data_IF_082315715463
#
_entry.id   IF_082315715463
#
_cell.length_a   1.000
_cell.length_b   1.000
_cell.length_c   1.000
_cell.angle_alpha   90.00
_cell.angle_beta   90.00
_cell.angle_gamma   90.00
#
_symmetry.space_group_name_H-M   'P 1'
#
loop_
_entity.id
_entity.type
_entity.pdbx_description
1 polymer ?
#
# COMPACT_ATOMS: atom_id res chain seq x y z
N UNK A 1 53.49 -1.42 33.78
CA UNK A 1 52.30 -1.18 32.94
C UNK A 1 52.45 -1.91 31.63
N UNK A 2 51.07 -2.75 32.05
CA UNK A 2 50.51 -4.22 31.23
C UNK A 2 50.36 -3.43 29.91
N UNK A 3 50.48 -3.91 28.59
CA UNK A 3 50.63 -3.92 27.51
C UNK A 3 49.29 -5.40 26.79
N UNK A 4 48.12 -4.67 27.19
CA UNK A 4 47.29 -6.06 26.74
C UNK A 4 47.01 -6.09 25.48
N UNK A 5 47.74 -7.06 24.87
CA UNK A 5 47.78 -7.69 23.39
C UNK A 5 45.88 -8.45 23.46
N UNK A 6 45.07 -8.15 22.54
CA UNK A 6 43.57 -8.42 22.20
C UNK A 6 44.07 -9.09 20.31
N UNK A 7 44.35 -10.18 20.41
CA UNK A 7 44.49 -10.99 19.24
C UNK A 7 43.08 -11.27 19.17
N UNK A 8 42.20 -10.67 18.57
CA UNK A 8 40.84 -11.13 17.92
C UNK A 8 41.42 -11.70 16.58
N UNK A 9 41.04 -13.07 16.66
CA UNK A 9 40.85 -14.37 15.49
C UNK A 9 39.49 -13.76 14.66
N UNK A 10 39.81 -12.97 14.40
CA UNK A 10 39.02 -13.03 13.07
C UNK A 10 39.08 -14.33 12.23
N UNK A 11 38.03 -15.45 12.22
CA UNK A 11 37.51 -16.23 11.55
C UNK A 11 38.05 -15.71 10.11
N UNK A 12 39.26 -15.79 9.21
CA UNK A 12 38.58 -15.46 8.11
C UNK A 12 37.60 -16.55 7.23
N UNK A 13 36.53 -15.78 7.06
CA UNK A 13 35.50 -16.73 6.43
C UNK A 13 35.91 -16.90 5.07
N UNK A 14 36.18 -17.81 4.34
CA UNK A 14 37.33 -17.86 3.30
C UNK A 14 35.91 -17.74 2.03
N UNK A 15 36.33 -17.21 0.33
CA UNK A 15 35.59 -16.94 -0.09
C UNK A 15 34.45 -17.76 -0.51
N UNK A 16 34.91 -19.22 -0.45
CA UNK A 16 33.82 -20.28 -0.61
C UNK A 16 32.78 -20.36 0.37
N UNK A 17 33.43 -20.55 1.82
CA UNK A 17 32.31 -20.18 2.70
C UNK A 17 31.23 -19.07 2.81
N UNK A 18 32.22 -17.93 2.51
CA UNK A 18 31.09 -16.09 2.21
C UNK A 18 29.85 -17.18 1.12
N UNK A 19 30.24 -17.47 0.09
CA UNK A 19 29.59 -17.93 -0.86
C UNK A 19 28.37 -18.98 -0.88
N UNK A 20 28.85 -19.76 0.05
CA UNK A 20 28.36 -21.08 0.81
C UNK A 20 27.43 -20.52 1.26
N UNK A 21 27.49 -19.33 2.15
CA UNK A 21 26.30 -18.90 3.21
C UNK A 21 25.51 -17.89 2.46
N UNK A 22 26.07 -16.92 1.18
CA UNK A 22 24.88 -15.90 0.60
C UNK A 22 24.41 -17.03 0.11
N UNK A 23 24.66 -18.62 -0.54
CA UNK A 23 24.04 -19.58 -1.48
C UNK A 23 22.95 -20.04 -0.66
N UNK A 24 23.23 -20.32 1.26
CA UNK A 24 22.33 -21.32 1.46
C UNK A 24 20.83 -20.04 1.74
N UNK A 25 21.43 -18.95 1.45
CA UNK A 25 19.73 -17.92 1.93
C UNK A 25 19.03 -18.14 0.60
N UNK A 26 19.92 -18.59 -0.44
CA UNK A 26 18.83 -18.10 -1.57
C UNK A 26 18.26 -20.10 -2.08
N UNK A 27 18.33 -20.88 -0.49
CA UNK A 27 18.11 -22.10 -0.74
C UNK A 27 16.87 -22.34 -1.55
N UNK A 28 16.77 -22.90 -2.93
CA UNK A 28 16.17 -23.57 -3.79
C UNK A 28 14.63 -24.42 -3.05
N UNK A 29 14.90 -25.34 -1.85
CA UNK A 29 14.19 -26.24 -1.41
C UNK A 29 13.11 -25.43 -0.36
N UNK A 30 13.20 -23.92 -0.17
CA UNK A 30 12.25 -23.31 0.71
C UNK A 30 11.60 -22.33 -0.45
N UNK A 31 11.74 -22.44 -1.58
CA UNK A 31 11.16 -21.91 -2.62
C UNK A 31 9.78 -22.76 -3.01
N UNK A 32 8.72 -22.17 -2.98
CA UNK A 32 7.49 -22.62 -3.47
C UNK A 32 7.78 -23.69 -4.72
N UNK A 33 7.20 -24.90 -4.86
CA UNK A 33 7.48 -25.39 -5.90
C UNK A 33 6.09 -24.99 -7.06
N UNK A 34 6.66 -25.80 -8.14
CA UNK A 34 4.96 -25.50 -9.01
C UNK A 34 3.66 -26.13 -8.97
N UNK A 35 3.31 -27.32 -7.59
CA UNK A 35 2.20 -27.29 -7.55
C UNK A 35 1.27 -26.30 -6.51
N UNK A 36 2.51 -25.79 -5.66
CA UNK A 36 1.79 -24.54 -4.86
C UNK A 36 1.74 -23.39 -5.94
N UNK A 37 2.70 -23.00 -6.94
CA UNK A 37 2.19 -22.08 -7.81
C UNK A 37 1.54 -21.81 -8.79
N UNK A 38 0.86 -23.49 -8.87
CA UNK A 38 -0.35 -23.53 -9.79
C UNK A 38 -1.57 -23.55 -9.04
N UNK A 39 -1.56 -23.33 -7.81
CA UNK A 39 -2.67 -22.98 -7.22
C UNK A 39 -3.15 -21.45 -7.11
N UNK A 40 -1.94 -20.58 -7.35
CA UNK A 40 -2.09 -18.73 -7.37
C UNK A 40 -2.59 -18.57 -9.12
N UNK A 41 -3.77 -17.97 -8.84
CA UNK A 41 -4.05 -17.08 -10.21
C UNK A 41 -4.32 -15.85 -9.79
N UNK A 42 -4.35 -15.19 -10.66
CA UNK A 42 -5.00 -13.84 -10.25
C UNK A 42 -5.63 -13.13 -11.21
N UNK A 43 -6.44 -14.33 -12.22
CA UNK A 43 -7.77 -14.04 -13.17
C UNK A 43 -9.29 -13.67 -12.10
N UNK A 44 -9.14 -13.78 -10.49
CA UNK A 44 -10.05 -13.82 -10.11
C UNK A 44 -10.70 -12.04 -9.28
N UNK A 45 -10.11 -11.13 -10.18
CA UNK A 45 -9.87 -9.76 -9.79
C UNK A 45 -11.73 -9.11 -9.76
N UNK A 46 -12.18 -9.87 -10.60
CA UNK A 46 -13.31 -9.18 -11.72
C UNK A 46 -14.69 -8.88 -10.91
N UNK A 47 -14.33 -10.10 -9.49
CA UNK A 47 -15.72 -9.31 -8.73
C UNK A 47 -14.83 -8.68 -7.68
N UNK A 48 -13.73 -8.75 -6.88
CA UNK A 48 -13.52 -7.75 -5.79
C UNK A 48 -13.33 -6.85 -6.51
N UNK A 49 -12.86 -6.49 -8.14
CA UNK A 49 -13.21 -4.96 -8.60
C UNK A 49 -14.44 -4.16 -8.74
N UNK A 50 -15.19 -5.23 -9.49
CA UNK A 50 -16.70 -4.83 -9.31
C UNK A 50 -17.29 -4.10 -7.60
N UNK A 51 -17.14 -5.08 -7.21
CA UNK A 51 -17.22 -4.58 -5.95
C UNK A 51 -16.68 -3.35 -5.36
N UNK A 52 -15.22 -3.01 -5.23
CA UNK A 52 -14.76 -1.18 -5.33
C UNK A 52 -15.35 -0.42 -6.44
N UNK A 53 -15.45 -0.79 -7.05
CA UNK A 53 -16.13 -0.06 -8.48
C UNK A 53 -17.45 0.26 -8.12
N UNK A 54 -18.68 0.04 -7.09
CA UNK A 54 -19.82 0.12 -6.90
C UNK A 54 -20.32 1.62 -6.03
N UNK A 55 -20.47 1.99 -6.96
CA UNK A 55 -21.23 3.92 -6.72
C UNK A 55 -22.02 4.14 -5.30
N UNK A 56 -22.82 2.86 -5.06
CA UNK A 56 -23.47 2.98 -4.18
C UNK A 56 -23.32 2.33 -2.55
N UNK A 57 -21.84 2.06 -2.47
CA UNK A 57 -21.15 2.06 -1.00
C UNK A 57 -20.27 2.95 -1.01
N UNK A 58 -20.78 2.91 0.26
CA UNK A 58 -19.71 3.91 0.99
C UNK A 58 -18.29 4.11 0.61
N UNK A 59 -17.58 5.15 0.24
CA UNK A 59 -15.94 5.55 -0.46
C UNK A 59 -15.42 4.95 0.21
N UNK A 60 -15.40 5.13 2.01
CA UNK A 60 -14.00 4.52 2.39
C UNK A 60 -13.92 2.91 2.15
N UNK A 61 -15.31 2.20 2.08
CA UNK A 61 -14.95 0.77 2.00
C UNK A 61 -14.75 0.42 0.64
N UNK A 62 -15.05 0.99 -0.50
CA UNK A 62 -14.83 0.81 -1.77
C UNK A 62 -13.48 0.86 -2.10
N UNK A 63 -12.55 2.12 -1.02
CA UNK A 63 -11.17 2.48 -0.95
C UNK A 63 -10.11 1.51 -0.02
N UNK A 64 -10.91 0.91 0.33
CA UNK A 64 -10.17 -0.64 1.67
C UNK A 64 -10.32 -1.77 0.52
N UNK A 65 -11.24 -1.97 -0.20
CA UNK A 65 -11.61 -3.30 -1.19
C UNK A 65 -10.57 -3.18 -2.34
N UNK A 66 -10.09 -1.56 -2.89
CA UNK A 66 -8.79 -1.34 -3.80
C UNK A 66 -7.36 -1.78 -3.07
N UNK A 67 -7.65 -1.23 -1.88
CA UNK A 67 -6.09 -1.45 -1.07
C UNK A 67 -6.02 -2.98 -0.63
N UNK A 68 -7.11 -3.53 -0.38
CA UNK A 68 -6.88 -5.42 -0.15
C UNK A 68 -6.79 -6.02 -1.62
N UNK A 69 -7.38 -5.86 -2.76
CA UNK A 69 -7.31 -6.14 -3.72
C UNK A 69 -6.02 -5.76 -4.56
N UNK A 70 -5.11 -5.03 -4.45
CA UNK A 70 -3.95 -4.43 -4.50
C UNK A 70 -3.06 -5.10 -3.97
N UNK A 71 -3.19 -5.41 -2.73
CA UNK A 71 -2.25 -5.82 -1.60
C UNK A 71 -1.94 -7.36 -2.07
N UNK A 72 -3.15 -7.83 -2.34
CA UNK A 72 -2.99 -9.30 -2.69
C UNK A 72 -2.87 -9.50 -3.77
N UNK A 73 -2.80 -8.94 -5.11
CA UNK A 73 -2.11 -8.80 -5.97
C UNK A 73 -0.82 -9.17 -6.12
N UNK A 74 -0.58 -7.84 -5.63
CA UNK A 74 0.88 -7.62 -5.13
C UNK A 74 1.89 -8.78 -4.29
N UNK A 75 1.19 -9.41 -3.47
CA UNK A 75 1.87 -10.46 -2.74
C UNK A 75 1.89 -11.82 -3.75
N UNK A 76 1.12 -11.82 -4.36
CA UNK A 76 0.89 -12.93 -5.31
C UNK A 76 1.88 -13.16 -6.82
N UNK A 77 2.09 -11.57 -7.32
CA UNK A 77 3.31 -11.20 -8.31
C UNK A 77 4.58 -11.54 -7.66
N UNK A 78 4.77 -11.13 -6.33
CA UNK A 78 6.37 -11.47 -5.42
C UNK A 78 6.24 -13.15 -5.16
N UNK A 79 5.35 -13.82 -4.95
CA UNK A 79 5.74 -14.72 -4.79
C UNK A 79 6.15 -15.78 -5.95
N UNK A 80 5.41 -15.53 -7.52
CA UNK A 80 5.82 -15.61 -8.48
C UNK A 80 6.72 -15.35 -8.99
N UNK A 81 7.59 -13.81 -8.79
CA UNK A 81 8.40 -14.03 -8.63
C UNK A 81 9.90 -14.41 -8.09
N UNK A 82 9.76 -14.33 -6.37
CA UNK A 82 10.80 -14.92 -5.62
C UNK A 82 11.04 -16.63 -5.94
N UNK A 83 9.94 -16.89 -6.45
CA UNK A 83 10.14 -18.24 -6.60
C UNK A 83 11.06 -19.14 -8.09
N UNK A 84 10.56 -17.68 -8.98
CA UNK A 84 11.00 -17.99 -10.21
C UNK A 84 13.03 -17.27 -10.34
N UNK A 85 13.04 -16.82 -9.32
CA UNK A 85 14.03 -15.85 -9.35
C UNK A 85 15.59 -17.01 -8.33
N UNK A 86 14.65 -17.72 -7.49
CA UNK A 86 15.33 -18.83 -6.60
C UNK A 86 15.06 -19.75 -7.24
N UNK A 87 14.56 -20.64 -8.20
CA UNK A 87 14.50 -21.54 -9.26
C UNK A 87 14.16 -21.14 -10.70
N UNK A 88 15.28 -20.63 -11.39
CA UNK A 88 15.00 -20.47 -12.67
C UNK A 88 14.64 -21.45 -13.82
N UNK A 89 14.89 -23.23 -13.40
CA UNK A 89 13.81 -24.13 -14.53
C UNK A 89 12.64 -24.06 -14.13
N UNK A 90 11.72 -23.45 -13.25
CA UNK A 90 10.24 -23.32 -13.08
C UNK A 90 10.34 -22.92 -14.65
N UNK A 91 10.67 -21.86 -15.02
CA UNK A 91 10.55 -21.01 -16.30
C UNK A 91 10.55 -22.23 -17.77
N UNK A 92 11.50 -22.99 -17.42
CA UNK A 92 12.18 -23.81 -18.77
C UNK A 92 11.34 -24.97 -18.66
N UNK A 93 10.66 -25.58 -17.94
CA UNK A 93 10.68 -27.10 -17.61
C UNK A 93 9.12 -27.14 -18.31
N UNK A 94 9.07 -28.91 -18.76
CA UNK A 94 8.11 -29.05 -19.67
C UNK A 94 6.58 -28.84 -18.51
N UNK A 95 5.46 -28.11 -18.84
CA UNK A 95 4.44 -27.42 -18.24
C UNK A 95 4.51 -25.97 -17.92
N UNK A 96 5.69 -25.78 -17.57
CA UNK A 96 5.94 -24.22 -17.29
C UNK A 96 5.14 -23.12 -17.58
N UNK A 97 4.58 -22.87 -18.94
CA UNK A 97 4.13 -22.41 -19.49
C UNK A 97 3.09 -22.12 -19.05
N UNK A 98 1.82 -22.47 -18.28
CA UNK A 98 0.81 -21.99 -17.32
C UNK A 98 1.69 -21.11 -16.20
N UNK A 99 2.77 -21.81 -15.28
CA UNK A 99 3.39 -21.01 -14.41
C UNK A 99 3.69 -19.17 -14.85
N UNK A 100 4.32 -19.33 -16.06
CA UNK A 100 4.75 -18.31 -16.88
C UNK A 100 3.47 -17.60 -17.29
N UNK A 101 2.63 -18.12 -17.82
CA UNK A 101 1.64 -17.25 -18.19
C UNK A 101 0.46 -16.66 -17.05
N UNK A 102 0.48 -17.68 -15.65
CA UNK A 102 -0.34 -16.94 -14.70
C UNK A 102 0.94 -15.70 -14.29
N UNK A 103 1.74 -16.13 -14.06
CA UNK A 103 2.71 -15.01 -13.55
C UNK A 103 2.40 -13.28 -14.32
N UNK A 104 2.17 -13.80 -15.64
CA UNK A 104 2.46 -12.53 -16.69
C UNK A 104 0.75 -11.75 -16.47
N UNK A 105 -0.09 -13.13 -16.33
CA UNK A 105 -1.32 -12.28 -15.77
C UNK A 105 -1.55 -11.42 -14.28
N UNK A 106 -1.11 -12.13 -13.58
CA UNK A 106 -0.66 -11.22 -12.15
C UNK A 106 -0.11 -9.96 -12.38
N UNK A 107 1.07 -9.78 -13.46
CA UNK A 107 1.96 -8.63 -13.31
C UNK A 107 0.42 -7.65 -14.14
N UNK A 108 -0.01 -8.02 -14.92
CA UNK A 108 -1.01 -7.59 -15.72
C UNK A 108 -2.14 -6.68 -14.60
N UNK A 109 -2.80 -7.72 -14.32
CA UNK A 109 -3.65 -7.43 -13.39
C UNK A 109 -3.29 -6.57 -12.25
N UNK A 110 -1.99 -7.06 -11.90
CA UNK A 110 -1.63 -6.02 -10.70
C UNK A 110 -1.44 -4.17 -11.07
N UNK A 111 -1.00 -3.78 -12.35
CA UNK A 111 -0.77 -2.88 -13.22
C UNK A 111 -2.17 -2.53 -13.72
N UNK A 112 -3.49 -3.27 -14.01
CA UNK A 112 -4.19 -2.30 -13.97
C UNK A 112 -5.18 -1.96 -12.93
N UNK A 113 -5.08 -2.74 -11.96
CA UNK A 113 -5.68 -2.67 -10.59
C UNK A 113 -5.15 -1.71 -9.89
N UNK A 114 -3.74 -1.07 -10.36
CA UNK A 114 -3.16 0.08 -9.85
C UNK A 114 -3.43 1.60 -10.42
N UNK A 115 -3.51 0.99 -11.59
CA UNK A 115 -4.06 2.75 -12.21
C UNK A 115 -5.22 2.91 -11.79
N UNK A 116 -6.24 2.26 -11.98
CA UNK A 116 -7.55 2.36 -11.04
C UNK A 116 -7.50 2.80 -9.74
N UNK A 117 -6.98 2.29 -8.69
CA UNK A 117 -6.77 2.64 -7.51
C UNK A 117 -6.05 3.91 -7.64
N UNK A 118 -4.89 4.04 -8.07
CA UNK A 118 -4.34 5.48 -7.91
C UNK A 118 -5.27 6.62 -8.34
N UNK A 119 -5.95 6.38 -9.48
CA UNK A 119 -7.41 7.62 -9.79
C UNK A 119 -7.99 7.45 -9.01
N UNK A 120 -8.32 6.90 -8.55
CA UNK A 120 -9.83 6.92 -7.55
C UNK A 120 -9.21 7.58 -6.10
N UNK A 121 -7.80 6.90 -5.87
CA UNK A 121 -7.20 7.98 -4.65
C UNK A 121 -7.13 9.32 -4.84
N UNK A 122 -6.09 9.68 -5.92
CA UNK A 122 -5.99 10.98 -6.12
C UNK A 122 -7.34 11.31 -6.27
N UNK A 123 -9.05 11.67 -6.81
CA UNK A 123 -9.69 11.72 -6.69
C UNK A 123 -10.03 12.18 -5.22
N UNK A 124 -10.18 11.39 -4.01
CA UNK A 124 -10.50 11.27 -3.11
C UNK A 124 -9.34 12.23 -2.24
N UNK A 125 -8.10 12.46 -2.37
CA UNK A 125 -7.02 13.33 -1.79
C UNK A 125 -7.35 15.01 -2.60
N UNK A 126 -7.75 14.95 -3.75
CA UNK A 126 -8.24 16.53 -3.91
C UNK A 126 -9.60 16.98 -3.50
N UNK A 127 -10.09 16.15 -3.02
CA UNK A 127 -11.45 16.33 -2.33
C UNK A 127 -11.35 15.86 -1.13
N UNK A 128 -10.83 16.43 0.19
CA UNK A 128 -10.64 15.37 1.10
C UNK A 128 -11.53 15.86 2.25
N UNK A 129 -12.07 16.63 2.06
CA UNK A 129 -13.35 17.37 2.85
C UNK A 129 -14.64 18.12 2.44
N UNK A 130 -15.55 17.60 3.01
CA UNK A 130 -17.10 18.22 2.68
C UNK A 130 -17.62 19.12 3.48
N UNK A 131 -18.86 19.63 2.77
CA UNK A 131 -19.25 20.89 4.23
C UNK A 131 -20.60 20.35 4.47
N UNK A 132 -20.87 20.05 5.71
CA UNK A 132 -22.08 19.32 6.15
C UNK A 132 -22.85 20.72 7.13
N UNK A 133 -24.39 20.68 7.05
CA UNK A 133 -24.80 22.22 7.73
C UNK A 133 -25.16 20.89 9.33
N UNK A 134 -24.83 21.38 10.11
CA UNK A 134 -24.89 21.23 11.59
C UNK A 134 -25.54 21.75 12.33
N UNK A 135 -26.60 21.62 12.68
CA UNK A 135 -26.99 22.91 13.76
C UNK A 135 -27.08 24.11 12.80
N UNK A 136 -27.68 24.17 11.92
CA UNK A 136 -27.82 25.66 10.62
C UNK A 136 -26.62 26.18 10.63
N UNK A 137 -25.44 25.70 10.90
CA UNK A 137 -24.61 26.44 10.42
C UNK A 137 -23.50 25.25 9.64
N UNK A 138 -22.89 25.68 8.64
CA UNK A 138 -21.68 24.64 7.89
C UNK A 138 -20.56 24.80 8.41
N UNK A 139 -20.08 22.81 8.88
CA UNK A 139 -19.20 22.50 9.12
C UNK A 139 -18.35 22.08 8.06
N UNK A 140 -16.85 22.30 7.92
CA UNK A 140 -15.84 21.29 7.58
C UNK A 140 -15.49 19.93 8.02
N UNK A 141 -16.10 18.99 7.61
CA UNK A 141 -15.81 17.33 7.42
C UNK A 141 -15.55 16.73 6.39
N UNK A 142 -14.48 15.47 7.48
CA UNK A 142 -13.97 14.56 6.27
C UNK A 142 -14.40 13.79 5.39
N UNK A 143 -14.34 13.99 4.72
CA UNK A 143 -14.96 12.89 3.11
C UNK A 143 -15.16 11.52 3.37
N UNK A 144 -13.80 11.44 4.22
CA UNK A 144 -13.88 9.77 4.45
C UNK A 144 -12.26 9.81 5.67
N UNK A 145 -12.08 8.86 6.06
CA UNK A 145 -11.09 8.65 7.04
C UNK A 145 -10.01 8.54 6.79
N UNK A 146 -9.08 9.76 7.51
CA UNK A 146 -7.90 10.57 6.83
C UNK A 146 -7.00 9.00 7.11
N UNK A 147 -7.20 7.99 8.46
CA UNK A 147 -6.12 7.15 8.49
C UNK A 147 -6.45 6.05 7.47
N UNK A 148 -7.56 6.26 6.82
CA UNK A 148 -7.57 5.22 5.61
C UNK A 148 -7.50 5.52 4.36
N UNK A 149 -7.25 6.89 4.34
CA UNK A 149 -6.49 7.85 2.95
C UNK A 149 -4.72 7.46 3.10
N UNK A 150 -4.31 7.93 4.35
CA UNK A 150 -2.96 7.39 4.56
C UNK A 150 -2.41 6.42 4.55
N UNK A 151 -3.29 4.91 4.68
CA UNK A 151 -2.82 3.65 4.37
C UNK A 151 -2.74 3.71 3.02
N UNK A 152 -4.12 4.15 2.14
CA UNK A 152 -4.04 3.56 0.80
C UNK A 152 -2.94 4.30 -0.12
N UNK A 153 -2.28 5.32 0.24
CA UNK A 153 -1.26 6.05 -0.21
C UNK A 153 -0.27 5.13 0.04
N UNK A 154 0.13 4.84 1.35
CA UNK A 154 1.24 4.12 1.52
C UNK A 154 1.54 2.30 1.29
N UNK A 155 -0.14 2.51 0.73
CA UNK A 155 -0.12 0.67 0.19
C UNK A 155 0.04 1.05 -1.48
N UNK A 156 -0.45 1.81 -1.87
CA UNK A 156 -0.21 2.05 -3.29
C UNK A 156 1.52 2.67 -4.09
N UNK A 157 1.97 3.30 -3.09
CA UNK A 157 3.73 4.08 -3.02
C UNK A 157 3.57 5.00 -4.27
N UNK A 158 2.51 5.58 -4.52
CA UNK A 158 2.87 6.37 -5.90
C UNK A 158 4.46 7.10 -6.00
N UNK A 159 4.90 7.61 -6.65
CA UNK A 159 5.65 8.75 -7.24
C UNK A 159 5.96 9.92 -6.23
N UNK A 160 4.99 10.22 -6.39
CA UNK A 160 4.07 11.78 -5.76
C UNK A 160 3.73 11.20 -3.67
N UNK A 161 4.29 10.31 -3.68
CA UNK A 161 3.45 9.91 -2.15
C UNK A 161 3.82 10.98 -1.26
N UNK A 162 4.61 11.26 -0.75
CA UNK A 162 5.31 12.44 0.19
C UNK A 162 4.40 13.80 -0.14
N UNK A 163 3.60 13.90 -1.29
CA UNK A 163 3.01 15.13 -1.52
C UNK A 163 1.79 14.92 -0.86
N UNK A 164 1.40 13.27 -1.44
CA UNK A 164 -0.39 13.19 -1.58
C UNK A 164 -0.32 13.18 0.28
N UNK A 165 0.52 12.72 0.95
CA UNK A 165 0.41 12.60 2.69
C UNK A 165 0.36 14.22 2.96
N UNK A 166 1.07 15.24 2.53
CA UNK A 166 1.22 16.10 2.83
C UNK A 166 -0.15 17.13 2.53
N UNK A 167 -0.78 16.71 1.59
CA UNK A 167 -2.27 17.20 1.53
C UNK A 167 -3.22 16.58 2.52
N UNK A 168 -3.19 15.47 2.55
CA UNK A 168 -4.10 14.99 3.58
C UNK A 168 -3.50 15.13 5.02
N UNK A 169 -2.90 15.26 5.08
CA UNK A 169 -1.94 16.06 6.15
C UNK A 169 -2.46 17.66 6.91
N UNK A 170 -2.31 17.98 6.06
CA UNK A 170 -2.95 19.44 5.57
C UNK A 170 -4.97 19.63 5.97
N UNK A 171 -5.42 18.82 4.92
CA UNK A 171 -6.74 18.49 5.42
C UNK A 171 -7.29 18.44 6.52
N UNK A 172 -6.13 17.49 7.33
CA UNK A 172 -7.15 16.81 8.82
C UNK A 172 -6.93 17.86 9.88
N UNK A 173 -5.77 18.68 9.47
CA UNK A 173 -5.45 19.69 10.43
C UNK A 173 -6.75 20.58 10.30
N UNK A 174 -7.10 21.23 9.05
CA UNK A 174 -7.76 21.80 8.83
C UNK A 174 -9.27 21.48 9.46
N UNK A 175 -10.00 20.37 9.40
CA UNK A 175 -10.96 19.69 9.84
C UNK A 175 -10.89 19.55 11.74
N UNK A 176 -9.48 19.45 12.17
CA UNK A 176 -9.30 19.80 13.73
C UNK A 176 -9.51 20.97 14.02
N UNK A 177 -9.21 22.31 13.28
CA UNK A 177 -9.39 23.35 13.32
C UNK A 177 -10.83 24.02 13.63
N UNK A 178 -11.84 23.47 12.81
CA UNK A 178 -12.80 24.04 12.72
C UNK A 178 -13.70 23.22 13.54
N UNK A 179 -13.69 22.14 14.39
CA UNK A 179 -14.02 22.44 15.49
C UNK A 179 -14.82 22.79 16.84
N UNK A 180 -14.32 24.03 16.57
CA UNK A 180 -14.70 24.66 17.62
C UNK A 180 -15.92 26.03 17.31
N UNK A 181 -17.01 25.63 18.01
CA UNK A 181 -18.01 26.80 17.71
C UNK A 181 -17.30 27.97 17.99
N UNK A 182 -17.66 29.11 17.33
CA UNK A 182 -17.84 29.96 17.49
C UNK A 182 -18.85 30.13 18.54
N UNK A 183 -18.09 30.50 19.85
CA UNK A 183 -18.98 30.82 20.85
C UNK A 183 -19.11 32.27 20.59
N UNK A 184 -20.32 33.21 20.65
CA UNK A 184 -20.92 34.48 21.01
C UNK A 184 -20.12 35.40 21.32
N UNK A 185 -19.79 36.27 20.83
CA UNK A 185 -19.89 38.12 21.19
C UNK A 185 -20.92 38.50 20.54
N UNK A 186 -22.02 38.31 20.73
CA UNK A 186 -23.14 39.17 21.35
C UNK A 186 -22.82 40.06 22.04
N UNK A 187 -22.62 41.12 22.32
CA UNK A 187 -22.69 42.23 23.36
C UNK A 187 -22.00 43.49 23.40
N UNK A 188 -21.92 44.26 23.36
CA UNK A 188 -21.41 45.46 23.44
C UNK A 188 -21.57 47.29 22.83
N UNK A 189 -22.83 46.99 23.30
CA UNK A 189 -23.78 48.45 23.09
C UNK A 189 -23.21 49.56 24.02
N UNK A 190 -22.38 50.57 23.68
CA UNK A 190 -22.86 51.82 24.19
C UNK A 190 -22.04 53.07 23.30
N UNK A 191 -22.92 53.85 22.72
CA UNK A 191 -22.96 55.10 22.71
C UNK A 191 -22.06 55.90 23.52
N UNK A 192 -20.97 56.98 23.12
CA UNK A 192 -20.41 58.33 23.76
C UNK A 192 -19.17 58.77 23.21
N UNK A 193 -19.23 59.84 21.95
CA UNK A 193 -19.20 61.28 22.40
C UNK A 193 -19.23 62.05 21.02
#
# INVERSE_FOLDING_TARGET
MLLLSSSGCVKEITSDERLERDTRSVAVKDAPGVEQLSKLTCDDTTQPLNKARDVNRPESDRLVDYVNLYSSLKDRTHTFEDAMARNPDLSYREGSQNLVNAKDTCIQQTADVRVEFETYLRELVDVPTVQEIKGGNTVTVARLDFATLKKAIETLDPDDREQLLQRVGAAEKRVSTTAAPAEDTSGGKRRGK
#
